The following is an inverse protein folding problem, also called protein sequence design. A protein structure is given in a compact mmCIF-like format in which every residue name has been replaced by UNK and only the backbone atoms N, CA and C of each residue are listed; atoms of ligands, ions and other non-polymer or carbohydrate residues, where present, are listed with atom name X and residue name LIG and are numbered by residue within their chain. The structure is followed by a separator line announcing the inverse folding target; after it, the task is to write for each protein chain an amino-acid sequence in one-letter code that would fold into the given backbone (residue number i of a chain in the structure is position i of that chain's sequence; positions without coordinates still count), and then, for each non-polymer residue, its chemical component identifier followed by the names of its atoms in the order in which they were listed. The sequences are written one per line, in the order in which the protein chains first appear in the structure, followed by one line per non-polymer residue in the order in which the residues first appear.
data_IF_156341461868
#
_entry.id   IF_156341461868
#
_cell.length_a   1.000
_cell.length_b   1.000
_cell.length_c   1.000
_cell.angle_alpha   90.00
_cell.angle_beta   90.00
_cell.angle_gamma   90.00
#
_symmetry.space_group_name_H-M   'P 1'
#
loop_
_entity.id
_entity.type
_entity.pdbx_description
1 polymer ?
#
# COMPACT_ATOMS: atom_id res chain seq x y z
N UNK A 1 44.12 7.92 6.28
CA UNK A 1 43.52 8.10 7.56
C UNK A 1 42.53 9.11 7.48
N UNK A 2 41.25 8.77 7.40
CA UNK A 2 40.17 8.90 8.05
C UNK A 2 39.65 9.96 8.55
N UNK A 3 38.36 9.91 8.26
CA UNK A 3 36.98 9.27 8.30
C UNK A 3 36.04 9.47 7.01
N UNK A 4 35.68 8.55 6.45
CA UNK A 4 34.11 8.77 5.54
C UNK A 4 33.43 8.76 6.69
N UNK A 5 32.13 9.39 7.41
CA UNK A 5 31.18 9.25 7.62
C UNK A 5 30.16 9.03 6.48
N UNK A 6 30.25 7.59 6.31
CA UNK A 6 29.03 6.97 5.67
C UNK A 6 27.64 7.22 6.55
N UNK A 7 26.72 8.09 6.19
CA UNK A 7 25.52 8.48 6.50
C UNK A 7 24.38 7.44 5.85
N UNK A 8 23.95 6.15 6.52
CA UNK A 8 23.46 5.14 5.97
C UNK A 8 21.78 5.49 6.44
N UNK A 9 20.94 5.88 5.33
CA UNK A 9 19.45 6.07 5.10
C UNK A 9 18.73 5.31 6.13
N UNK A 10 18.04 5.37 7.08
CA UNK A 10 17.10 4.24 7.76
C UNK A 10 16.53 4.10 6.84
N UNK A 11 15.78 2.62 6.65
CA UNK A 11 15.07 1.71 5.80
C UNK A 11 13.88 2.21 5.83
N UNK A 12 13.28 3.16 5.23
CA UNK A 12 11.93 3.54 5.51
C UNK A 12 11.26 2.50 5.26
N UNK A 13 10.09 2.22 5.98
CA UNK A 13 9.38 0.68 5.49
C UNK A 13 8.64 1.27 4.50
N UNK A 14 8.35 -0.38 3.58
CA UNK A 14 7.90 -0.60 2.76
C UNK A 14 6.63 0.05 2.52
N UNK A 15 6.41 1.01 1.68
CA UNK A 15 4.25 1.44 1.30
C UNK A 15 3.30 0.14 1.39
N UNK A 16 2.43 0.40 1.71
CA UNK A 16 1.49 -0.58 2.12
C UNK A 16 0.86 -1.12 0.80
N UNK A 17 1.00 -2.12 0.40
CA UNK A 17 0.45 -2.80 -0.84
C UNK A 17 -0.83 -2.02 -0.92
N UNK A 18 -0.97 -1.51 -1.32
CA UNK A 18 -2.74 -1.07 -1.84
C UNK A 18 -3.07 -1.91 -3.02
N UNK A 19 -4.16 -2.74 -2.51
CA UNK A 19 -4.57 -3.76 -3.42
C UNK A 19 -5.55 -2.61 -4.69
N UNK A 20 -4.58 -2.04 -5.44
CA UNK A 20 -5.29 -1.53 -6.50
C UNK A 20 -5.53 -2.88 -6.89
N UNK A 21 -6.60 -2.23 -7.93
CA UNK A 21 -7.72 -3.29 -9.07
C UNK A 21 -6.44 -4.04 -10.16
N UNK A 22 -6.25 -5.13 -10.21
CA UNK A 22 -5.31 -5.75 -11.39
C UNK A 22 -5.61 -5.28 -12.69
N UNK A 23 -4.81 -4.38 -13.36
CA UNK A 23 -4.99 -3.83 -14.39
C UNK A 23 -5.24 -4.52 -15.25
N UNK A 24 -5.02 -5.80 -15.60
CA UNK A 24 -5.45 -6.94 -16.90
C UNK A 24 -7.28 -7.15 -16.48
N UNK A 25 -7.39 -7.31 -15.18
CA UNK A 25 -9.27 -7.52 -14.54
C UNK A 25 -9.57 -6.58 -15.03
N UNK A 26 -9.30 -5.15 -15.24
CA UNK A 26 -9.90 -3.87 -15.43
C UNK A 26 -9.96 -3.79 -17.01
N UNK A 27 -9.12 -4.21 -17.51
CA UNK A 27 -8.97 -4.36 -18.92
C UNK A 27 -9.82 -4.77 -19.45
N UNK A 28 -10.32 -6.08 -18.75
CA UNK A 28 -10.74 -7.30 -19.14
C UNK A 28 -12.72 -6.75 -18.88
N UNK A 29 -12.83 -5.96 -18.31
CA UNK A 29 -13.99 -5.50 -17.87
C UNK A 29 -14.75 -4.31 -19.11
N UNK A 30 -13.25 -3.61 -19.23
CA UNK A 30 -13.63 -2.58 -19.89
C UNK A 30 -14.19 -3.18 -21.24
N UNK A 31 -13.56 -4.49 -21.81
CA UNK A 31 -13.66 -4.65 -23.08
C UNK A 31 -15.03 -5.31 -23.17
N UNK A 32 -15.08 -6.16 -21.86
CA UNK A 32 -16.91 -6.48 -21.88
C UNK A 32 -17.60 -5.65 -21.93
N UNK A 33 -17.42 -4.31 -21.22
CA UNK A 33 -18.44 -3.20 -21.59
C UNK A 33 -18.87 -2.77 -22.58
N UNK A 34 -17.86 -2.60 -23.40
CA UNK A 34 -17.44 -1.98 -24.90
C UNK A 34 -18.55 -3.18 -26.14
N UNK A 35 -17.87 -4.72 -25.64
CA UNK A 35 -18.73 -5.16 -26.96
C UNK A 35 -20.71 -5.26 -26.40
N UNK A 36 -20.76 -5.39 -24.65
CA UNK A 36 -22.52 -5.17 -24.29
C UNK A 36 -22.83 -3.93 -24.94
N UNK A 37 -22.36 -2.83 -24.99
CA UNK A 37 -22.59 -1.60 -25.44
C UNK A 37 -22.55 -1.64 -27.03
N UNK A 38 -21.62 -2.66 -27.78
CA UNK A 38 -21.74 -2.47 -29.18
C UNK A 38 -22.78 -3.33 -29.91
N UNK A 39 -23.30 -4.60 -28.58
CA UNK A 39 -24.34 -5.47 -29.11
C UNK A 39 -25.55 -4.53 -28.69
N UNK A 40 -25.86 -3.84 -27.75
CA UNK A 40 -27.23 -3.39 -27.33
C UNK A 40 -27.08 -2.13 -28.58
N UNK A 41 -26.63 -1.64 -29.02
CA UNK A 41 -26.42 -0.35 -29.86
C UNK A 41 -26.95 -0.80 -31.44
N UNK A 42 -26.08 -2.08 -31.79
CA UNK A 42 -26.67 -2.60 -33.03
C UNK A 42 -28.00 -3.52 -33.10
N UNK A 43 -28.57 -3.73 -31.65
CA UNK A 43 -29.94 -4.60 -31.22
C UNK A 43 -30.80 -3.07 -31.32
N UNK A 44 -30.36 -1.76 -30.76
CA UNK A 44 -31.27 -0.77 -30.48
C UNK A 44 -31.37 -0.09 -32.31
N UNK A 45 -30.31 0.21 -33.40
CA UNK A 45 -30.52 0.37 -34.50
C UNK A 45 -31.53 -0.92 -35.49
N UNK A 46 -31.14 -2.05 -35.31
CA UNK A 46 -32.03 -3.23 -36.23
C UNK A 46 -33.33 -2.99 -36.03
N UNK A 47 -34.07 -2.72 -34.59
CA UNK A 47 -35.13 -3.01 -34.21
C UNK A 47 -35.86 -1.69 -34.04
N UNK A 48 -35.18 -0.40 -34.38
CA UNK A 48 -35.93 0.78 -33.90
C UNK A 48 -35.93 1.53 -35.37
N UNK A 49 -34.76 1.13 -36.63
CA UNK A 49 -34.74 1.95 -37.76
C UNK A 49 -36.09 2.05 -38.72
N UNK A 50 -36.53 3.20 -39.07
CA UNK A 50 -37.68 3.73 -39.54
C UNK A 50 -37.18 3.24 -41.22
N UNK A 51 -38.12 2.74 -42.15
CA UNK A 51 -37.74 1.98 -43.72
C UNK A 51 -38.13 3.45 -44.64
N UNK A 52 -37.06 4.02 -44.99
CA UNK A 52 -36.87 4.60 -45.86
C UNK A 52 -37.75 4.24 -47.43
N UNK A 53 -38.89 5.22 -48.20
CA UNK A 53 -39.61 4.39 -49.28
C UNK A 53 -38.24 5.06 -50.33
N UNK A 54 -37.62 4.26 -51.33
CA UNK A 54 -36.76 4.64 -52.03
C UNK A 54 -37.90 4.84 -53.44
N UNK A 55 -39.14 4.41 -53.67
CA UNK A 55 -39.81 4.76 -54.73
C UNK A 55 -41.28 4.92 -54.08
N UNK A 56 -41.90 6.16 -54.69
CA UNK A 56 -43.29 6.55 -54.41
C UNK A 56 -44.54 5.15 -54.35
N UNK A 57 -43.99 4.68 -55.61
CA UNK A 57 -45.10 3.71 -56.20
C UNK A 57 -45.21 2.19 -55.67
N UNK A 58 -44.14 2.00 -54.66
CA UNK A 58 -43.87 0.44 -54.11
C UNK A 58 -44.18 0.52 -52.59
N UNK A 59 -45.87 0.59 -51.49
CA UNK A 59 -45.71 0.36 -50.59
C UNK A 59 -44.72 -0.51 -50.06
N UNK A 60 -44.39 0.12 -49.11
CA UNK A 60 -44.00 -0.64 -47.83
C UNK A 60 -44.78 -1.99 -47.60
N UNK A 61 -43.96 -2.89 -47.67
CA UNK A 61 -45.13 -4.16 -47.40
C UNK A 61 -44.93 -4.42 -45.81
N UNK A 62 -45.96 -3.99 -44.94
CA UNK A 62 -45.87 -4.09 -43.45
C UNK A 62 -46.14 -5.59 -43.15
N UNK A 63 -45.02 -6.39 -42.96
CA UNK A 63 -45.40 -7.83 -42.73
C UNK A 63 -45.05 -8.22 -41.36
N UNK A 64 -44.16 -7.03 -40.59
CA UNK A 64 -44.06 -7.28 -38.99
C UNK A 64 -44.34 -5.88 -38.28
N UNK A 65 -45.54 -5.23 -38.95
CA UNK A 65 -46.20 -3.56 -38.29
C UNK A 65 -47.09 -4.16 -36.80
N UNK A 66 -47.31 -5.77 -36.39
CA UNK A 66 -47.88 -5.14 -35.33
C UNK A 66 -46.91 -5.33 -33.98
N UNK A 67 -45.63 -5.55 -34.32
CA UNK A 67 -44.95 -5.43 -33.01
C UNK A 67 -43.72 -4.22 -33.06
N UNK A 68 -43.19 -4.12 -34.65
CA UNK A 68 -41.94 -2.69 -34.81
C UNK A 68 -42.97 -1.88 -34.44
N UNK A 69 -44.10 -1.49 -35.01
CA UNK A 69 -44.79 -0.06 -34.87
C UNK A 69 -44.75 1.20 -34.52
N UNK A 70 -45.06 -0.09 -32.61
CA UNK A 70 -45.21 0.70 -31.76
C UNK A 70 -43.62 1.06 -31.18
N UNK A 71 -42.45 1.47 -31.68
CA UNK A 71 -41.50 1.45 -31.25
C UNK A 71 -40.46 2.15 -32.53
N UNK A 72 -41.29 2.23 -33.57
CA UNK A 72 -40.16 3.33 -34.36
C UNK A 72 -39.80 4.73 -33.90
N UNK A 73 -38.52 4.89 -34.08
CA UNK A 73 -38.33 6.38 -33.58
C UNK A 73 -37.87 7.41 -34.89
N UNK A 74 -39.08 8.80 -34.43
CA UNK A 74 -38.64 9.57 -35.83
C UNK A 74 -37.40 9.34 -35.97
N UNK A 75 -36.70 10.16 -37.58
CA UNK A 75 -35.59 10.39 -37.87
C UNK A 75 -34.68 10.76 -37.22
N UNK A 76 -35.07 12.37 -36.85
CA UNK A 76 -34.44 13.11 -35.89
C UNK A 76 -33.67 13.05 -34.91
N UNK A 77 -35.11 11.93 -33.97
CA UNK A 77 -34.56 11.49 -32.53
C UNK A 77 -33.48 10.09 -32.99
N UNK A 78 -33.78 9.24 -33.82
CA UNK A 78 -32.63 8.62 -33.98
C UNK A 78 -31.14 8.82 -34.39
N UNK A 79 -31.14 10.09 -35.25
CA UNK A 79 -30.24 10.32 -35.67
C UNK A 79 -29.22 11.11 -34.45
N UNK A 80 -29.79 11.54 -33.83
CA UNK A 80 -29.42 12.31 -32.31
C UNK A 80 -28.65 10.92 -31.33
N UNK A 81 -29.65 10.08 -31.14
CA UNK A 81 -29.20 8.81 -30.39
C UNK A 81 -27.62 7.91 -30.69
N UNK A 82 -28.09 8.12 -31.86
CA UNK A 82 -26.88 7.60 -33.09
C UNK A 82 -25.41 8.12 -32.53
N UNK A 83 -25.56 9.44 -32.74
CA UNK A 83 -24.42 10.27 -32.56
C UNK A 83 -24.25 10.03 -30.99
N UNK A 84 -24.76 9.79 -30.09
CA UNK A 84 -24.38 9.79 -28.74
C UNK A 84 -24.03 8.58 -28.10
N UNK A 85 -24.81 7.16 -28.82
CA UNK A 85 -23.82 5.98 -29.15
C UNK A 85 -22.66 6.11 -29.37
N UNK A 86 -22.23 6.61 -30.72
CA UNK A 86 -20.70 6.82 -31.10
C UNK A 86 -20.20 7.27 -30.15
N UNK A 87 -20.46 8.50 -30.10
CA UNK A 87 -19.30 9.72 -29.18
C UNK A 87 -19.09 8.57 -27.73
N UNK A 88 -20.25 7.59 -27.05
CA UNK A 88 -19.84 6.90 -25.79
C UNK A 88 -18.93 5.49 -26.39
N UNK A 89 -19.17 5.01 -27.68
CA UNK A 89 -18.34 3.97 -28.27
C UNK A 89 -17.06 4.20 -28.48
N UNK A 90 -16.84 5.38 -29.03
CA UNK A 90 -14.82 6.28 -29.15
C UNK A 90 -14.85 6.37 -28.19
N UNK A 91 -15.31 7.06 -27.21
CA UNK A 91 -15.12 7.01 -25.55
C UNK A 91 -14.50 6.09 -24.60
N UNK A 92 -15.44 5.17 -24.80
CA UNK A 92 -14.93 3.41 -24.49
C UNK A 92 -13.94 3.06 -25.42
N UNK A 93 -13.68 3.01 -26.19
CA UNK A 93 -12.61 2.86 -27.16
C UNK A 93 -10.89 3.38 -26.83
N UNK A 94 -11.12 4.57 -26.66
CA UNK A 94 -10.01 5.27 -25.86
C UNK A 94 -9.43 5.00 -24.32
N UNK A 95 -10.75 4.71 -23.86
CA UNK A 95 -10.24 4.24 -22.14
C UNK A 95 -9.69 3.10 -22.15
N UNK A 96 -10.19 2.16 -22.95
CA UNK A 96 -9.51 0.56 -23.40
C UNK A 96 -8.23 1.40 -24.01
N UNK A 97 -7.99 1.91 -25.04
CA UNK A 97 -6.73 2.17 -25.21
C UNK A 97 -5.59 2.41 -24.28
N UNK A 98 -5.99 3.98 -23.44
CA UNK A 98 -5.54 3.91 -22.34
C UNK A 98 -4.82 3.00 -21.33
N UNK A 99 -6.28 1.96 -21.04
CA UNK A 99 -5.84 0.85 -20.17
C UNK A 99 -4.65 -0.21 -21.07
N UNK A 100 -4.53 -0.13 -21.70
CA UNK A 100 -3.39 -1.23 -22.93
C UNK A 100 -2.72 -0.24 -22.60
N UNK A 101 -2.31 0.73 -22.73
CA UNK A 101 -0.80 1.64 -22.63
C UNK A 101 -0.54 1.73 -20.65
N UNK A 102 -1.47 1.06 -19.85
CA UNK A 102 -1.05 1.03 -18.94
C UNK A 102 -0.65 -0.27 -18.19
N UNK A 103 -1.01 -1.25 -19.10
CA UNK A 103 -0.24 -2.53 -18.79
C UNK A 103 1.17 -2.49 -18.46
N UNK A 104 1.29 -2.96 -17.18
CA UNK A 104 3.04 -3.38 -17.37
C UNK A 104 3.55 -3.86 -18.56
N UNK A 105 5.04 -3.55 -18.70
CA UNK A 105 5.46 -3.64 -19.81
C UNK A 105 5.47 -5.45 -19.83
N UNK A 106 4.70 -5.64 -20.56
CA UNK A 106 4.34 -7.02 -20.66
C UNK A 106 4.79 -7.82 -22.15
N UNK A 107 6.62 -7.44 -22.29
CA UNK A 107 7.23 -8.16 -23.60
C UNK A 107 8.98 -8.60 -22.88
N UNK A 108 8.97 -8.27 -21.90
CA UNK A 108 10.50 -9.66 -20.87
C UNK A 108 9.89 -10.94 -21.62
N UNK A 109 10.68 -11.55 -21.76
CA UNK A 109 11.07 -12.58 -22.05
C UNK A 109 10.58 -13.32 -20.79
N UNK A 110 10.21 -14.83 -20.71
CA UNK A 110 9.79 -15.60 -19.59
C UNK A 110 10.96 -16.12 -18.86
N UNK A 111 11.91 -15.96 -19.58
CA UNK A 111 13.71 -15.70 -19.08
C UNK A 111 13.96 -14.87 -18.14
N UNK A 112 14.00 -13.86 -18.74
CA UNK A 112 14.12 -12.15 -17.92
C UNK A 112 13.05 -12.39 -16.79
N UNK A 113 11.96 -12.23 -17.21
CA UNK A 113 10.72 -12.48 -15.85
C UNK A 113 11.42 -14.03 -14.50
N UNK A 114 11.70 -14.77 -15.36
CA UNK A 114 12.28 -16.22 -14.12
C UNK A 114 13.44 -15.32 -13.90
N UNK A 115 14.50 -14.79 -14.20
CA UNK A 115 15.85 -14.60 -13.86
C UNK A 115 15.60 -13.22 -12.86
N UNK A 116 14.74 -12.11 -12.87
CA UNK A 116 14.18 -10.66 -11.98
C UNK A 116 13.99 -11.60 -10.83
N UNK A 117 12.89 -12.25 -10.97
CA UNK A 117 12.20 -13.20 -10.00
C UNK A 117 13.10 -13.85 -8.48
N UNK A 118 14.38 -14.49 -9.33
CA UNK A 118 15.22 -15.07 -8.96
C UNK A 118 16.54 -14.26 -8.20
N UNK A 119 16.43 -13.04 -8.60
CA UNK A 119 17.41 -12.00 -8.26
C UNK A 119 16.84 -11.71 -7.26
N UNK A 120 15.44 -11.53 -7.46
CA UNK A 120 14.39 -10.77 -6.23
C UNK A 120 14.56 -11.59 -4.71
N UNK A 121 14.45 -12.67 -5.00
CA UNK A 121 14.17 -14.27 -4.12
C UNK A 121 15.41 -14.07 -3.20
N UNK A 122 16.89 -13.99 -4.31
CA UNK A 122 17.93 -14.10 -3.31
C UNK A 122 18.60 -12.40 -2.94
N UNK A 123 17.58 -11.67 -3.30
CA UNK A 123 17.46 -10.45 -2.16
C UNK A 123 16.83 -10.08 -1.16
N UNK A 124 15.54 -10.73 -0.98
CA UNK A 124 15.22 -10.98 -0.17
C UNK A 124 15.27 -12.09 1.11
N UNK A 125 15.88 -13.15 0.65
CA UNK A 125 16.80 -13.89 1.66
C UNK A 125 17.75 -12.91 2.08
N UNK A 126 18.86 -12.29 1.32
CA UNK A 126 20.01 -11.48 2.07
C UNK A 126 19.20 -10.18 3.01
N UNK A 127 18.26 -9.57 2.84
CA UNK A 127 17.74 -8.74 3.43
C UNK A 127 17.06 -9.07 4.72
N UNK A 128 16.62 -10.65 4.67
CA UNK A 128 15.52 -11.47 5.60
C UNK A 128 17.13 -11.53 6.75
N UNK A 129 18.03 -12.52 6.38
CA UNK A 129 19.45 -12.35 7.02
C UNK A 129 19.64 -11.42 7.52
N UNK A 130 20.17 -10.20 7.30
CA UNK A 130 20.10 -8.53 7.62
C UNK A 130 19.59 -8.56 8.52
N UNK A 131 18.49 -8.63 8.46
CA UNK A 131 16.92 -8.38 9.45
C UNK A 131 17.02 -9.19 10.91
N UNK A 132 17.50 -10.56 10.41
CA UNK A 132 17.51 -10.96 11.52
C UNK A 132 18.72 -11.07 12.53
N UNK A 133 20.01 -10.64 12.08
CA UNK A 133 20.83 -10.54 13.05
C UNK A 133 21.32 -8.85 13.51
N UNK A 134 20.16 -8.11 12.57
CA UNK A 134 20.31 -6.45 13.55
C UNK A 134 18.69 -6.97 14.41
N UNK A 135 17.98 -8.01 14.53
CA UNK A 135 17.03 -7.95 15.03
C UNK A 135 17.88 -8.78 16.69
N UNK A 136 18.68 -9.76 16.50
CA UNK A 136 18.95 -10.48 17.53
C UNK A 136 20.09 -9.53 18.06
N UNK A 137 20.99 -8.59 17.75
CA UNK A 137 22.03 -7.18 18.37
C UNK A 137 21.03 -6.26 18.85
N UNK A 138 19.86 -6.21 18.57
CA UNK A 138 18.65 -5.11 19.19
C UNK A 138 18.61 -5.98 20.08
N UNK A 139 18.28 -7.16 20.31
CA UNK A 139 17.38 -7.87 21.59
C UNK A 139 18.57 -8.23 22.94
N UNK A 140 20.03 -8.23 22.24
CA UNK A 140 20.97 -8.26 23.08
C UNK A 140 21.23 -6.96 23.83
N UNK A 141 21.55 -5.81 23.32
CA UNK A 141 21.51 -4.63 23.61
C UNK A 141 20.36 -4.01 24.63
N UNK A 142 19.24 -4.42 24.29
CA UNK A 142 18.02 -4.65 25.27
C UNK A 142 18.46 -5.07 26.69
N UNK A 143 19.06 -6.28 26.76
CA UNK A 143 18.94 -7.02 27.82
C UNK A 143 20.16 -6.29 28.79
N UNK A 144 21.19 -6.28 27.81
CA UNK A 144 22.33 -5.40 28.52
C UNK A 144 21.66 -4.02 28.97
N UNK A 145 21.05 -3.48 28.35
CA UNK A 145 20.57 -2.01 28.93
C UNK A 145 19.78 -2.21 29.85
N UNK A 146 18.69 -2.70 30.31
CA UNK A 146 18.13 -3.23 31.62
C UNK A 146 19.29 -4.03 32.37
N UNK A 147 20.12 -4.08 32.02
CA UNK A 147 20.75 -4.89 32.93
C UNK A 147 21.47 -3.72 34.04
N UNK A 148 22.22 -2.65 32.93
CA UNK A 148 22.90 -1.84 33.83
C UNK A 148 21.89 -0.86 33.82
N UNK A 149 20.50 -0.90 33.50
CA UNK A 149 19.81 0.29 34.57
C UNK A 149 19.10 -0.25 35.83
N UNK A 150 19.43 -1.86 36.09
CA UNK A 150 19.18 -2.25 37.39
C UNK A 150 20.33 -1.87 37.82
N UNK A 151 21.56 -2.42 37.88
CA UNK A 151 22.51 -2.34 38.42
C UNK A 151 22.53 -0.58 39.06
N UNK A 152 22.40 0.22 38.07
CA UNK A 152 22.24 1.97 38.66
C UNK A 152 21.14 1.84 39.82
N UNK A 153 20.05 1.08 39.58
CA UNK A 153 19.12 1.30 40.62
C UNK A 153 19.25 0.72 41.77
N UNK A 154 20.22 -0.24 41.73
CA UNK A 154 20.66 -0.66 42.87
C UNK A 154 21.54 -0.36 43.70
N UNK A 155 22.76 0.46 43.04
CA UNK A 155 23.84 1.34 43.69
C UNK A 155 23.16 2.48 44.22
N UNK A 156 22.10 3.20 43.08
CA UNK A 156 21.39 4.07 44.34
C UNK A 156 20.66 3.54 45.14
N UNK A 157 20.06 2.81 45.25
CA UNK A 157 19.40 2.28 46.73
C UNK A 157 20.58 2.02 47.47
N UNK A 158 21.64 1.26 47.85
CA UNK A 158 22.54 1.18 48.33
C UNK A 158 23.26 2.09 49.17
N UNK A 159 23.66 3.10 48.32
CA UNK A 159 24.35 4.68 48.39
C UNK A 159 22.96 5.53 49.47
N UNK A 160 22.20 5.39 49.14
CA UNK A 160 20.84 5.69 49.72
C UNK A 160 20.83 5.32 51.21
N UNK A 161 20.54 3.96 51.53
CA UNK A 161 21.00 3.33 52.82
C UNK A 161 22.24 3.55 53.80
N UNK A 162 23.18 3.64 52.66
CA UNK A 162 24.57 4.13 53.66
C UNK A 162 24.32 5.41 54.39
N UNK A 163 24.11 6.45 53.19
CA UNK A 163 23.85 7.63 53.95
C UNK A 163 22.40 7.85 55.07
N UNK A 164 21.44 6.92 55.27
CA UNK A 164 20.80 7.31 55.78
C UNK A 164 21.30 6.27 57.08
N UNK A 165 21.80 5.10 57.15
CA UNK A 165 22.76 4.57 58.08
C UNK A 165 23.32 5.42 59.18
N UNK A 166 24.92 6.14 58.14
CA UNK A 166 25.87 7.30 58.78
C UNK A 166 24.82 8.41 59.43
N UNK A 167 23.63 8.91 58.65
CA UNK A 167 22.84 9.69 59.68
C UNK A 167 22.17 8.98 60.58
N UNK A 168 21.83 7.81 61.02
CA UNK A 168 21.09 7.30 62.47
C UNK A 168 22.07 6.77 62.99
N UNK A 169 23.51 6.82 62.90
CA UNK A 169 24.93 6.40 63.84
C UNK A 169 24.78 7.07 64.42
N UNK A 170 24.86 6.75 65.85
CA UNK A 170 24.84 7.83 67.39
C UNK A 170 26.89 8.08 67.01
N UNK A 171 26.58 9.68 67.53
CA UNK A 171 28.20 10.09 67.73
C UNK A 171 29.06 9.45 68.89
N UNK A 172 30.19 9.12 68.10
CA UNK A 172 31.53 8.12 69.27
C UNK A 172 31.48 9.26 70.48
N UNK A 173 31.12 8.63 71.43
CA UNK A 173 31.29 9.31 72.78
C UNK A 173 33.00 9.58 72.67
N UNK A 174 32.82 10.89 72.62
CA UNK A 174 34.57 11.94 73.02
C UNK A 174 34.98 11.10 73.96
N UNK A 175 35.72 10.79 74.63
CA UNK A 175 36.59 10.17 75.25
C UNK A 175 37.17 11.94 76.34
N UNK A 176 36.46 12.16 77.31
CA UNK A 176 36.57 13.53 78.11
C UNK A 176 37.66 13.05 79.20
N UNK A 177 39.55 12.69 78.70
CA UNK A 177 40.08 13.18 79.89
C UNK A 177 40.14 14.25 80.80
N UNK A 178 41.01 13.80 82.13
CA UNK A 178 40.36 14.40 82.86
C UNK A 178 41.48 14.38 83.78
N UNK A 179 43.09 14.07 84.37
CA UNK A 179 43.45 14.30 85.36
C UNK A 179 43.84 14.45 86.78
N UNK A 180 42.48 13.90 87.31
CA UNK A 180 42.93 14.80 89.11
C UNK A 180 44.00 13.68 89.82
N UNK A 181 45.00 14.73 90.09
CA UNK A 181 45.57 15.02 91.06
C UNK A 181 45.44 15.59 92.87
N UNK A 182 45.39 14.40 93.00
CA UNK A 182 45.14 14.98 94.66
C UNK A 182 46.30 13.34 95.27
N UNK A 183 47.20 13.53 95.62
CA UNK A 183 47.57 14.25 97.14
C UNK A 183 47.03 13.69 98.55
N UNK A 184 47.59 12.77 99.16
CA UNK A 184 47.88 13.21 101.08
C UNK A 184 47.57 11.81 102.12
N UNK A 185 48.44 11.53 102.36
CA UNK A 185 48.91 10.79 103.82
C UNK A 185 48.98 9.38 103.86
#
# INVERSE_FOLDING_TARGET
MDTAATHRPAAGLPPPLTIDKDPLTELEDALDLLIKIMAASLSYLTLRASHVTIHAEVPISAKEATRASARLVELEEMQGAIDELVGDLVGKARDVEGLIGGLPDGLQSEDEQTNELAELDSQIRLANADFKLALRDAEELQVQLTALLRNVQHEQQRTRLHLQRSLAAPAPALASGGPGVDVRR
#
